data_IF_717924279083
#
_entry.id   IF_717924279083
#
_cell.length_a   1.000
_cell.length_b   1.000
_cell.length_c   1.000
_cell.angle_alpha   90.00
_cell.angle_beta   90.00
_cell.angle_gamma   90.00
#
_symmetry.space_group_name_H-M   'P 1'
#
loop_
_entity.id
_entity.type
_entity.pdbx_description
1 polymer ?
#
# COMPACT_ATOMS: atom_id res chain seq x y z
N UNK A 1 -17.21 -7.27 11.76
CA UNK A 1 -18.09 -5.91 11.22
C UNK A 1 -17.77 -5.47 12.30
N UNK A 2 -17.20 -3.97 12.00
CA UNK A 2 -16.71 -3.50 13.12
C UNK A 2 -17.12 -2.24 13.02
N UNK A 3 -18.52 -1.89 13.43
CA UNK A 3 -19.51 -0.04 13.96
C UNK A 3 -18.69 0.77 14.68
N UNK A 4 -18.51 1.90 14.73
CA UNK A 4 -17.87 2.80 15.73
C UNK A 4 -19.37 2.98 16.40
N UNK A 5 -19.00 3.90 17.76
CA UNK A 5 -20.13 4.20 18.03
C UNK A 5 -21.42 5.26 17.52
N UNK A 6 -21.07 5.58 16.56
CA UNK A 6 -21.79 6.74 15.99
C UNK A 6 -22.65 6.02 14.70
N UNK A 7 -22.58 4.60 14.72
CA UNK A 7 -23.33 3.71 13.39
C UNK A 7 -22.74 3.48 12.08
N UNK A 8 -21.49 4.41 11.95
CA UNK A 8 -20.78 4.62 11.10
C UNK A 8 -20.21 3.52 10.68
N UNK A 9 -20.30 2.49 9.31
CA UNK A 9 -18.95 1.42 9.02
C UNK A 9 -17.75 2.87 9.72
N UNK A 10 -16.92 2.12 10.26
CA UNK A 10 -15.35 3.06 10.35
C UNK A 10 -15.30 3.55 8.91
N UNK A 11 -14.90 4.70 8.41
CA UNK A 11 -14.36 4.97 7.23
C UNK A 11 -13.34 4.81 6.96
N UNK A 12 -12.82 3.24 6.04
CA UNK A 12 -11.55 2.24 6.11
C UNK A 12 -10.48 3.63 5.67
N UNK A 13 -9.75 3.43 6.71
CA UNK A 13 -8.43 4.10 6.52
C UNK A 13 -7.57 4.00 5.30
N UNK A 14 -8.05 4.22 4.36
CA UNK A 14 -7.36 4.24 3.00
C UNK A 14 -6.28 4.53 2.59
N UNK A 15 -6.03 5.97 3.99
CA UNK A 15 -4.45 6.72 3.81
C UNK A 15 -4.09 6.93 5.49
N UNK A 16 -3.13 6.28 5.81
CA UNK A 16 -2.65 6.54 7.02
C UNK A 16 -1.08 6.84 7.35
N UNK A 17 -0.45 7.21 8.43
CA UNK A 17 1.11 7.54 8.95
C UNK A 17 1.26 7.17 10.22
N UNK A 18 2.32 6.77 10.91
CA UNK A 18 2.82 6.94 11.95
C UNK A 18 3.18 8.57 12.28
N UNK A 19 3.20 9.07 13.55
CA UNK A 19 3.08 9.90 14.35
C UNK A 19 4.15 11.31 14.27
N UNK A 20 5.70 10.71 13.32
CA UNK A 20 6.40 11.30 12.81
C UNK A 20 6.16 11.31 11.33
N UNK A 21 5.28 11.35 10.79
CA UNK A 21 5.15 11.90 9.53
C UNK A 21 6.23 11.16 8.83
N UNK A 22 7.10 9.96 9.26
CA UNK A 22 8.25 9.52 8.29
C UNK A 22 7.83 8.46 6.89
N UNK A 23 6.85 8.00 6.91
CA UNK A 23 5.98 7.30 5.69
C UNK A 23 4.84 7.09 5.93
N UNK A 24 3.94 6.94 4.77
CA UNK A 24 2.50 6.85 4.72
C UNK A 24 2.33 5.35 4.16
N UNK A 25 1.13 5.06 4.11
CA UNK A 25 0.53 3.63 3.68
C UNK A 25 -0.74 3.72 2.97
N UNK A 26 -0.82 3.75 1.85
CA UNK A 26 -2.26 4.10 1.06
C UNK A 26 -2.66 2.83 0.46
N UNK A 27 -4.11 2.06 0.97
CA UNK A 27 -4.85 1.22 0.41
C UNK A 27 -5.88 1.47 -0.91
N UNK A 28 -6.21 0.65 -1.63
CA UNK A 28 -6.89 1.18 -2.54
C UNK A 28 -8.39 -0.01 -2.35
N UNK A 29 -9.61 0.25 -2.41
CA UNK A 29 -10.40 -1.04 -2.64
C UNK A 29 -10.58 -1.46 -3.62
N UNK A 30 -10.18 -1.06 -4.57
CA UNK A 30 -10.56 -1.65 -6.65
C UNK A 30 -9.10 -2.64 -6.76
N UNK A 31 -7.65 -2.21 -6.15
CA UNK A 31 -6.42 -2.97 -5.99
C UNK A 31 -5.94 -4.03 -5.28
N UNK A 32 -4.97 -4.88 -5.33
CA UNK A 32 -5.02 -5.71 -4.50
C UNK A 32 -3.48 -5.36 -3.68
N UNK A 33 -3.21 -4.35 -4.02
CA UNK A 33 -1.46 -3.81 -3.46
C UNK A 33 -2.14 -2.99 -2.42
N UNK A 34 -1.24 -2.53 -1.46
CA UNK A 34 -1.06 -1.58 -1.02
C UNK A 34 0.40 -0.62 -1.06
N UNK A 35 0.01 0.45 -1.00
CA UNK A 35 1.09 1.27 -1.42
C UNK A 35 1.79 1.92 -0.11
N UNK A 36 3.04 1.94 0.16
CA UNK A 36 4.03 2.50 0.78
C UNK A 36 4.51 3.62 0.66
N UNK A 37 4.70 5.10 0.70
CA UNK A 37 5.27 6.08 0.62
C UNK A 37 6.29 6.58 1.59
N UNK A 38 7.98 6.19 1.58
CA UNK A 38 8.50 7.45 2.62
C UNK A 38 9.67 7.78 1.92
N UNK A 39 10.85 7.85 2.82
CA UNK A 39 12.39 8.25 1.90
C UNK A 39 12.58 6.91 1.21
N UNK A 40 13.42 7.07 0.29
CA UNK A 40 14.51 5.84 -0.27
C UNK A 40 14.94 5.07 0.60
N UNK A 41 15.23 5.25 1.96
CA UNK A 41 16.31 4.53 2.80
C UNK A 41 15.07 3.74 3.38
N UNK A 42 13.98 3.95 3.79
CA UNK A 42 12.66 3.25 4.22
C UNK A 42 12.42 2.21 3.13
N UNK A 43 12.25 2.86 1.88
CA UNK A 43 11.64 2.14 0.95
C UNK A 43 12.69 1.05 0.53
N UNK A 44 14.08 0.93 0.88
CA UNK A 44 15.06 -0.02 0.63
C UNK A 44 15.35 -0.67 1.39
N UNK A 45 14.95 -0.85 3.11
CA UNK A 45 14.52 -1.29 4.29
C UNK A 45 13.06 -2.64 3.91
N UNK A 46 12.18 -1.78 3.29
CA UNK A 46 11.17 -2.82 3.14
C UNK A 46 11.43 -3.87 1.88
N UNK A 47 11.91 -3.14 0.77
CA UNK A 47 12.50 -4.30 -0.27
C UNK A 47 13.36 -5.14 -0.04
N UNK A 48 14.53 -4.77 0.88
CA UNK A 48 14.98 -5.83 1.49
C UNK A 48 14.75 -7.28 2.43
N UNK A 49 13.36 -7.13 2.81
CA UNK A 49 12.86 -7.94 3.75
C UNK A 49 12.22 -8.79 2.71
N UNK A 50 12.71 -9.88 2.81
CA UNK A 50 12.27 -11.15 2.13
C UNK A 50 11.10 -11.87 2.99
N UNK A 51 10.68 -11.63 4.06
CA UNK A 51 9.18 -11.68 4.41
C UNK A 51 8.04 -10.79 3.84
N UNK A 52 8.44 -9.50 3.21
CA UNK A 52 7.10 -8.97 2.31
C UNK A 52 7.76 -9.29 1.18
N UNK A 53 6.66 -9.29 0.24
CA UNK A 53 6.14 -8.84 -1.55
C UNK A 53 5.83 -7.85 -2.09
N UNK A 54 7.16 -7.59 -2.47
CA UNK A 54 7.38 -6.07 -2.32
C UNK A 54 7.99 -5.30 -3.42
N UNK A 55 7.09 -4.69 -4.37
CA UNK A 55 8.00 -4.40 -5.96
C UNK A 55 8.39 -2.55 -6.03
N UNK A 56 9.00 -2.17 -6.33
CA UNK A 56 9.44 -0.45 -6.47
C UNK A 56 8.33 0.28 -7.59
N UNK A 57 7.64 0.77 -7.11
CA UNK A 57 6.97 1.60 -8.07
C UNK A 57 7.79 2.89 -8.01
N UNK A 58 6.71 3.48 -9.62
CA UNK A 58 7.23 5.27 -9.74
C UNK A 58 5.83 6.04 -9.86
N UNK A 59 5.68 7.24 -9.82
CA UNK A 59 4.26 7.37 -10.60
C UNK A 59 3.46 7.51 -11.88
N UNK A 60 5.00 7.33 -13.19
CA UNK A 60 3.99 7.00 -13.97
C UNK A 60 3.97 5.44 -14.05
N UNK A 61 3.94 4.73 -13.41
CA UNK A 61 3.01 2.86 -13.80
C UNK A 61 2.06 3.46 -13.52
N UNK A 62 1.37 2.67 -14.47
CA UNK A 62 -0.24 2.98 -13.84
C UNK A 62 -0.88 1.58 -12.52
N UNK A 63 -1.64 2.60 -11.90
CA UNK A 63 -2.17 1.93 -10.89
C UNK A 63 -3.71 1.80 -11.65
N UNK A 64 -4.38 0.83 -11.93
CA UNK A 64 -5.38 0.44 -13.09
C UNK A 64 -5.29 -1.32 -12.80
N UNK A 65 -6.67 -1.88 -13.03
CA UNK A 65 -6.64 -2.91 -13.41
C UNK A 65 -5.62 -3.90 -14.51
N UNK A 66 -5.27 -3.71 -15.81
CA UNK A 66 -4.63 -3.94 -16.28
C UNK A 66 -3.28 -4.04 -16.14
N UNK A 67 -2.59 -3.53 -14.97
CA UNK A 67 -1.39 -3.59 -14.40
C UNK A 67 -1.14 -4.45 -13.78
N UNK A 68 -1.90 -5.13 -13.19
CA UNK A 68 -2.21 -6.82 -12.60
C UNK A 68 -1.56 -8.10 -13.28
N UNK A 69 -0.65 -7.72 -14.74
CA UNK A 69 -0.08 -8.63 -15.10
C UNK A 69 1.19 -9.07 -14.81
N UNK A 70 1.97 -8.16 -13.85
CA UNK A 70 3.45 -8.28 -13.48
C UNK A 70 2.92 -9.25 -12.31
N UNK A 71 1.73 -9.50 -11.61
CA UNK A 71 1.60 -11.06 -10.79
C UNK A 71 1.55 -12.28 -11.58
N UNK A 72 1.23 -12.38 -12.78
CA UNK A 72 1.04 -13.60 -13.53
C UNK A 72 2.62 -14.18 -14.06
N UNK A 73 3.18 -13.70 -13.71
CA UNK A 73 4.97 -14.27 -14.52
C UNK A 73 6.23 -14.38 -13.17
N UNK A 74 5.17 -14.91 -11.90
CA UNK A 74 6.02 -15.36 -10.43
C UNK A 74 5.48 -16.75 -10.74
N UNK A 75 6.59 -17.56 -10.85
CA UNK A 75 5.52 -19.29 -10.97
C UNK A 75 5.39 -19.65 -9.82
#
# INVERSE_FOLDING_TARGET
MFINKYGHEPLRASLWWPDDRTWCVATEIDFRWTYVGGSQACINELLADTRLEDLATKPEHRGDYPSDVVMNILP
#
